data_IF_147417627381
#
_entry.id   IF_147417627381
#
_cell.length_a   1.000
_cell.length_b   1.000
_cell.length_c   1.000
_cell.angle_alpha   90.00
_cell.angle_beta   90.00
_cell.angle_gamma   90.00
#
_symmetry.space_group_name_H-M   'P 1'
#
loop_
_entity.id
_entity.type
_entity.pdbx_description
1 polymer ?
#
# COMPACT_ATOMS: atom_id res chain seq x y z
N UNK A 1 15.22 -12.58 -13.05
CA UNK A 1 14.53 -11.55 -12.60
C UNK A 1 13.41 -10.24 -11.99
N UNK A 2 12.51 -9.85 -11.64
CA UNK A 2 12.06 -8.23 -12.06
C UNK A 2 11.70 -7.90 -10.44
N UNK A 3 12.30 -6.76 -9.98
CA UNK A 3 11.64 -6.18 -9.10
C UNK A 3 10.66 -5.41 -8.49
N UNK A 4 9.62 -5.90 -8.03
CA UNK A 4 8.67 -4.69 -7.79
C UNK A 4 8.73 -4.19 -6.27
N UNK A 5 9.08 -2.91 -6.69
CA UNK A 5 8.14 -2.29 -5.29
C UNK A 5 6.63 -2.14 -4.89
N UNK A 6 5.92 -2.78 -3.92
CA UNK A 6 4.77 -2.27 -3.08
C UNK A 6 4.63 -1.33 -2.11
N UNK A 7 4.01 -0.67 -2.29
CA UNK A 7 3.57 0.18 -1.60
C UNK A 7 2.15 0.57 -1.02
N UNK A 8 1.43 0.54 -0.24
CA UNK A 8 -0.21 0.61 0.07
C UNK A 8 -0.43 1.49 1.38
N UNK A 9 -1.21 2.66 0.79
CA UNK A 9 -1.76 3.72 1.76
C UNK A 9 -3.01 3.12 2.90
N UNK A 10 -2.37 2.29 3.89
CA UNK A 10 -3.21 2.14 4.16
C UNK A 10 -4.75 2.69 4.65
N UNK A 11 -4.95 4.31 4.53
CA UNK A 11 -6.43 4.98 5.30
C UNK A 11 -6.95 4.99 3.64
N UNK A 12 -6.29 5.12 2.15
CA UNK A 12 -7.18 5.67 1.35
C UNK A 12 -8.42 4.92 1.07
N UNK A 13 -9.15 6.03 0.32
CA UNK A 13 -10.39 5.45 -0.60
C UNK A 13 -11.67 5.80 0.96
N UNK A 14 -11.15 6.50 2.39
CA UNK A 14 -12.04 6.49 3.32
C UNK A 14 -13.26 7.34 3.36
N UNK A 15 -12.79 8.57 2.45
CA UNK A 15 -13.04 9.82 2.32
C UNK A 15 -14.45 9.80 1.22
N UNK A 16 -13.66 9.56 -0.13
CA UNK A 16 -14.61 9.47 -0.89
C UNK A 16 -16.05 8.37 -0.68
N UNK A 17 -15.48 7.17 0.11
CA UNK A 17 -16.88 6.55 0.48
C UNK A 17 -17.89 6.94 0.97
N UNK A 18 -17.47 8.18 1.94
CA UNK A 18 -18.67 8.73 2.84
C UNK A 18 -19.00 10.43 2.16
N UNK A 19 -18.55 10.85 0.89
CA UNK A 19 -19.20 11.61 -0.05
C UNK A 19 -18.11 13.17 0.73
N UNK A 20 -16.93 12.56 1.68
CA UNK A 20 -16.04 13.79 1.86
C UNK A 20 -15.02 13.81 0.63
N UNK A 21 -14.27 14.87 0.54
CA UNK A 21 -12.95 15.46 -0.59
C UNK A 21 -12.25 14.92 0.67
N UNK A 22 -11.42 13.45 -0.09
CA UNK A 22 -10.12 13.41 0.74
C UNK A 22 -10.33 12.64 2.11
N UNK A 23 -9.46 12.45 2.73
CA UNK A 23 -8.85 11.46 3.66
C UNK A 23 -7.91 12.61 4.83
N UNK A 24 -7.91 13.63 5.00
CA UNK A 24 -6.87 14.49 5.72
C UNK A 24 -7.03 15.30 7.04
N UNK A 25 -6.47 15.49 7.47
CA UNK A 25 -6.76 15.83 8.69
C UNK A 25 -7.92 15.63 10.14
N UNK A 26 -8.88 16.51 9.96
CA UNK A 26 -10.28 16.20 10.95
C UNK A 26 -11.15 15.05 9.98
N UNK A 27 -10.87 15.51 8.62
CA UNK A 27 -11.68 14.20 7.45
C UNK A 27 -11.97 12.47 7.99
N UNK A 28 -10.88 12.89 8.28
CA UNK A 28 -10.28 11.02 8.84
C UNK A 28 -11.55 10.06 10.05
N UNK A 29 -11.08 11.35 11.19
CA UNK A 29 -12.06 10.68 12.19
C UNK A 29 -14.10 11.19 12.08
N UNK A 30 -13.96 12.29 10.92
CA UNK A 30 -15.30 11.79 10.51
C UNK A 30 -15.54 10.54 9.54
N UNK A 31 -14.91 10.06 8.89
CA UNK A 31 -14.93 9.24 7.97
C UNK A 31 -15.50 7.79 8.89
N UNK A 32 -13.93 7.79 9.77
CA UNK A 32 -14.40 6.50 10.84
C UNK A 32 -15.56 6.35 11.56
N UNK A 33 -16.23 7.91 11.74
CA UNK A 33 -17.30 7.72 12.54
C UNK A 33 -18.71 7.44 11.45
N UNK A 34 -18.02 7.96 10.42
CA UNK A 34 -19.53 7.47 9.16
C UNK A 34 -19.59 6.11 9.04
N UNK A 35 -18.36 5.17 9.52
CA UNK A 35 -18.25 3.56 8.86
C UNK A 35 -17.60 3.68 7.66
N UNK A 36 -16.68 4.49 7.42
CA UNK A 36 -15.88 4.59 6.13
C UNK A 36 -14.49 3.18 6.19
N UNK A 37 -14.44 2.41 5.25
CA UNK A 37 -13.82 1.83 5.37
C UNK A 37 -12.30 1.25 3.87
N UNK A 38 -11.20 1.31 4.87
CA UNK A 38 -10.03 1.60 3.03
C UNK A 38 -10.24 0.74 2.03
N UNK A 39 -10.30 1.22 0.76
CA UNK A 39 -10.43 0.49 -0.17
C UNK A 39 -9.15 0.04 -1.00
N UNK A 40 -8.41 0.00 -0.23
CA UNK A 40 -6.70 -0.54 -0.39
C UNK A 40 -6.64 -1.86 -0.46
N UNK A 41 -7.01 -2.72 0.53
CA UNK A 41 -6.97 -4.28 0.66
C UNK A 41 -7.17 -4.85 -0.62
N UNK A 42 -8.40 -4.46 -1.07
CA UNK A 42 -9.32 -4.86 -2.43
C UNK A 42 -8.57 -4.72 -3.73
N UNK A 43 -7.86 -3.23 -3.64
CA UNK A 43 -7.23 -3.09 -4.77
C UNK A 43 -5.62 -3.54 -4.80
N UNK A 44 -5.30 -4.07 -4.05
CA UNK A 44 -4.19 -4.98 -3.89
C UNK A 44 -4.35 -6.17 -3.85
N UNK A 45 -4.87 -6.73 -3.52
CA UNK A 45 -5.59 -8.16 -3.81
C UNK A 45 -5.74 -8.56 -5.13
N UNK A 46 -6.36 -7.52 -5.63
CA UNK A 46 -6.76 -7.39 -7.35
C UNK A 46 -5.70 -7.34 -8.28
N UNK A 47 -4.68 -6.27 -7.41
CA UNK A 47 -3.42 -6.39 -8.37
C UNK A 47 -2.42 -7.25 -8.60
N UNK A 48 -2.52 -7.95 -7.33
CA UNK A 48 -1.67 -9.29 -7.15
C UNK A 48 -2.07 -10.69 -7.87
N UNK A 49 -3.58 -10.79 -7.82
CA UNK A 49 -4.05 -11.33 -8.51
C UNK A 49 -4.15 -11.72 -9.73
N UNK A 50 -3.69 -10.53 -10.59
CA UNK A 50 -3.68 -10.32 -12.21
C UNK A 50 -2.58 -10.66 -12.69
N UNK A 51 -1.26 -10.64 -11.89
CA UNK A 51 0.29 -10.81 -11.84
C UNK A 51 0.17 -12.33 -12.58
N UNK A 52 0.84 -12.61 -13.85
CA UNK A 52 1.39 -13.40 -14.28
C UNK A 52 2.89 -13.86 -14.19
N UNK A 53 3.47 -15.29 -14.19
CA UNK A 53 5.23 -15.15 -14.20
C UNK A 53 5.38 -14.77 -12.67
N UNK A 54 4.50 -15.04 -11.71
CA UNK A 54 4.95 -14.75 -10.17
C UNK A 54 6.33 -15.58 -9.77
N UNK A 55 7.09 -16.62 -10.45
CA UNK A 55 8.40 -16.89 -10.53
C UNK A 55 9.33 -16.13 -10.54
N UNK A 56 9.08 -15.40 -11.70
CA UNK A 56 10.02 -14.51 -12.32
C UNK A 56 10.24 -13.08 -11.61
N UNK A 57 9.07 -13.19 -10.25
CA UNK A 57 9.24 -11.47 -9.84
C UNK A 57 9.84 -11.72 -8.44
N UNK A 58 10.73 -10.60 -7.95
CA UNK A 58 10.98 -10.52 -6.09
C UNK A 58 10.03 -8.71 -6.31
N UNK A 59 9.32 -9.00 -4.85
CA UNK A 59 8.52 -7.98 -4.59
C UNK A 59 9.67 -7.38 -3.12
N UNK A 60 9.26 -6.16 -2.99
CA UNK A 60 10.18 -5.66 -1.82
C UNK A 60 8.76 -4.63 -1.36
N UNK A 61 8.40 -4.85 -0.45
CA UNK A 61 7.30 -4.63 0.39
C UNK A 61 7.83 -3.82 1.16
N UNK A 62 6.46 -2.38 1.81
CA UNK A 62 6.65 -2.09 2.81
C UNK A 62 5.96 -2.78 4.14
N UNK A 63 6.70 -2.78 5.42
CA UNK A 63 6.10 -3.29 6.38
C UNK A 63 4.89 -3.16 6.82
N UNK A 64 4.29 -4.17 7.43
CA UNK A 64 2.87 -4.40 7.95
C UNK A 64 1.72 -3.76 7.49
N UNK A 65 1.10 -2.86 8.00
CA UNK A 65 -0.36 -2.76 6.62
C UNK A 65 -0.36 -1.59 5.38
N UNK A 66 1.08 -1.41 5.23
CA UNK A 66 1.73 -0.82 4.25
C UNK A 66 2.05 -1.97 2.92
N UNK A 67 2.33 -3.08 3.37
CA UNK A 67 2.09 -3.37 1.81
C UNK A 67 2.74 -5.31 2.31
N UNK A 68 3.33 -5.65 3.41
CA UNK A 68 3.50 -6.92 4.09
C UNK A 68 2.13 -7.73 4.53
N UNK A 69 1.43 -7.43 4.54
CA UNK A 69 0.25 -8.32 4.85
C UNK A 69 -0.54 -8.58 3.88
N UNK A 70 -0.57 -7.82 2.71
CA UNK A 70 -0.82 -8.18 1.70
C UNK A 70 -0.14 -9.55 1.19
N UNK A 71 1.27 -9.46 1.48
CA UNK A 71 1.42 -10.86 0.61
C UNK A 71 2.40 -11.60 1.85
N UNK A 72 2.73 -11.78 2.98
CA UNK A 72 2.85 -12.91 3.46
C UNK A 72 2.47 -14.12 3.49
N UNK A 73 1.25 -13.99 3.19
CA UNK A 73 0.81 -15.33 3.22
C UNK A 73 -0.08 -16.19 1.40
N UNK A 74 0.91 -15.23 0.77
CA UNK A 74 0.39 -15.26 -0.93
C UNK A 74 1.18 -16.46 -1.47
N UNK A 75 2.24 -17.03 -0.87
CA UNK A 75 3.58 -17.69 -1.19
C UNK A 75 4.20 -16.90 -2.69
N UNK A 76 4.11 -15.72 -2.59
CA UNK A 76 5.43 -14.79 -3.31
C UNK A 76 6.56 -14.54 -2.76
N UNK A 77 7.79 -14.53 -3.66
CA UNK A 77 9.15 -14.10 -3.12
C UNK A 77 8.99 -12.23 -2.97
N UNK A 78 9.21 -12.11 -1.37
CA UNK A 78 9.22 -10.96 -1.33
C UNK A 78 10.36 -10.98 -0.11
N UNK A 79 11.00 -9.38 0.30
CA UNK A 79 11.66 -8.94 1.04
C UNK A 79 10.77 -7.80 1.99
N UNK A 80 10.94 -7.39 3.10
CA UNK A 80 10.92 -6.60 3.87
C UNK A 80 11.76 -5.35 3.60
N UNK A 81 11.04 -3.72 3.55
CA UNK A 81 12.07 -2.82 3.67
C UNK A 81 11.48 -1.37 4.22
N UNK A 82 12.51 -1.16 5.59
CA UNK A 82 12.08 -0.16 6.16
C UNK A 82 11.19 -0.63 7.20
N UNK A 83 11.10 0.53 8.45
CA UNK A 83 10.24 0.40 9.72
C UNK A 83 9.09 1.37 9.42
N UNK A 84 7.72 1.20 10.00
CA UNK A 84 6.90 2.30 10.32
C UNK A 84 6.54 2.19 11.75
N UNK A 85 5.35 3.18 12.50
CA UNK A 85 5.04 3.00 13.59
C UNK A 85 3.44 2.13 13.33
N UNK A 86 2.45 2.09 14.04
CA UNK A 86 1.36 1.84 14.61
C UNK A 86 0.37 2.80 13.34
N UNK A 87 0.50 4.09 13.52
CA UNK A 87 -0.01 5.02 12.79
C UNK A 87 0.69 5.72 11.88
N UNK A 88 0.72 5.19 10.67
CA UNK A 88 1.62 5.84 9.11
C UNK A 88 1.47 7.34 8.69
N UNK A 89 2.14 7.64 8.29
CA UNK A 89 2.10 8.70 7.33
C UNK A 89 2.56 8.72 6.08
N UNK A 90 2.58 9.61 5.28
CA UNK A 90 2.72 10.47 4.30
C UNK A 90 4.26 10.61 4.21
N UNK A 91 4.85 10.53 5.14
CA UNK A 91 6.83 10.79 5.15
C UNK A 91 6.82 9.22 5.19
N UNK A 92 6.69 8.01 5.36
CA UNK A 92 6.86 6.96 5.78
C UNK A 92 6.79 6.82 4.54
N UNK A 93 5.59 6.72 3.25
CA UNK A 93 5.26 6.53 2.05
C UNK A 93 6.27 6.60 1.05
N UNK A 94 6.90 8.21 1.31
CA UNK A 94 8.13 8.94 0.87
C UNK A 94 9.67 7.94 1.07
N UNK A 95 9.58 7.83 2.17
CA UNK A 95 11.06 7.38 2.70
C UNK A 95 11.30 5.85 2.38
N UNK A 96 10.52 5.01 2.49
CA UNK A 96 10.13 3.74 2.19
C UNK A 96 10.61 3.66 0.38
N UNK A 97 9.81 4.24 -0.33
CA UNK A 97 9.74 4.45 -1.51
C UNK A 97 11.28 4.64 -1.81
N UNK A 98 11.52 5.95 -1.37
CA UNK A 98 13.31 6.34 -1.82
C UNK A 98 13.74 4.89 -1.44
N UNK A 99 13.82 4.20 -0.11
CA UNK A 99 14.71 2.75 0.09
C UNK A 99 14.53 1.82 -0.92
N UNK A 100 13.26 1.63 -1.58
CA UNK A 100 13.09 0.61 -2.19
C UNK A 100 13.59 1.36 -3.68
N UNK A 101 14.03 2.44 -4.44
CA UNK A 101 14.61 3.14 -5.37
C UNK A 101 16.43 2.74 -5.17
N UNK A 102 16.59 3.02 -4.34
CA UNK A 102 18.41 2.53 -3.88
C UNK A 102 18.54 1.07 -3.65
N UNK A 103 16.96 0.19 -3.49
CA UNK A 103 17.17 -1.65 -4.11
C UNK A 103 17.24 -1.70 -5.44
N UNK A 104 17.26 -0.27 -6.20
CA UNK A 104 17.17 -0.41 -7.45
C UNK A 104 15.59 -1.28 -8.15
N UNK A 105 14.58 -1.02 -7.70
CA UNK A 105 13.50 -2.11 -8.19
C UNK A 105 13.07 -1.49 -9.91
N UNK A 106 12.40 -1.95 -9.83
CA UNK A 106 12.35 -1.89 -11.69
C UNK A 106 10.89 -1.15 -11.96
N UNK A 107 9.59 -1.31 -11.10
CA UNK A 107 8.68 -0.57 -10.83
C UNK A 107 7.96 -0.65 -9.50
N UNK A 108 7.53 0.68 -9.10
CA UNK A 108 7.32 1.09 -7.57
C UNK A 108 5.79 0.65 -8.16
N UNK A 109 4.98 0.15 -7.45
CA UNK A 109 3.17 0.05 -6.97
C UNK A 109 2.79 0.47 -6.03
N UNK A 110 2.48 1.22 -6.01
CA UNK A 110 1.53 2.37 -5.05
C UNK A 110 -0.10 2.27 -5.15
N UNK A 111 -0.61 1.35 -3.79
CA UNK A 111 -1.98 1.24 -4.15
C UNK A 111 -2.54 2.56 -2.77
N UNK A 112 -3.01 3.87 -3.18
CA UNK A 112 -3.84 4.37 -2.51
C UNK A 112 -4.24 6.24 -2.66
N UNK A 113 -4.77 5.56 -3.38
CA UNK A 113 -6.01 6.53 -4.00
C UNK A 113 -7.42 6.93 -3.41
N UNK A 114 -7.84 8.03 -3.53
CA UNK A 114 -8.55 8.88 -2.98
C UNK A 114 -10.11 7.70 -3.93
N UNK A 115 -9.90 7.51 -5.18
CA UNK A 115 -10.83 6.90 -6.33
C UNK A 115 -12.10 8.34 -6.73
N UNK A 116 -11.35 8.84 -7.64
CA UNK A 116 -11.60 9.70 -8.47
C UNK A 116 -13.12 9.03 -9.24
#
# INVERSE_FOLDING_TARGET
>A
MKKIGLIANPIAGMGGSVGLKGTDGDIYKEAIERGATPTTPKRVKDFLCNIKNLENIVFIVAPGKMGEDYVKNSGLKFTIIGEIDEITTAEDTKRIAGMMVEKSIDILVFCGGDGT
#
